data_IF_477604105598
#
_entry.id   IF_477604105598
#
_cell.length_a   1.000
_cell.length_b   1.000
_cell.length_c   1.000
_cell.angle_alpha   90.00
_cell.angle_beta   90.00
_cell.angle_gamma   90.00
#
_symmetry.space_group_name_H-M   'P 1'
#
loop_
_entity.id
_entity.type
_entity.pdbx_description
1 polymer ?
#
# COMPACT_ATOMS: atom_id res chain seq x y z
N UNK A 1 9.56 25.54 -98.82
CA UNK A 1 11.02 25.47 -99.43
C UNK A 1 11.43 24.98 -98.53
N UNK A 2 12.13 23.75 -98.63
CA UNK A 2 13.73 22.85 -98.76
C UNK A 2 13.92 22.77 -96.72
N UNK A 3 13.79 21.34 -96.05
CA UNK A 3 14.26 20.05 -96.53
C UNK A 3 15.86 20.62 -96.04
N UNK A 4 16.16 19.69 -95.11
CA UNK A 4 17.74 18.84 -94.81
C UNK A 4 17.28 19.08 -92.49
N UNK A 5 17.39 17.48 -92.56
CA UNK A 5 17.90 16.12 -92.53
C UNK A 5 19.61 16.66 -91.94
N UNK A 6 19.66 15.85 -90.56
CA UNK A 6 20.77 14.46 -90.33
C UNK A 6 20.45 13.99 -89.47
N UNK A 7 19.56 12.98 -89.14
CA UNK A 7 20.24 11.96 -88.76
C UNK A 7 21.30 11.51 -87.68
N UNK A 8 21.23 11.19 -86.26
CA UNK A 8 21.05 9.83 -85.92
C UNK A 8 22.44 8.92 -85.60
N UNK A 9 22.47 8.69 -83.93
CA UNK A 9 22.94 7.23 -84.22
C UNK A 9 22.97 7.03 -82.89
N UNK A 10 22.20 5.81 -82.56
CA UNK A 10 21.62 4.97 -81.30
C UNK A 10 22.68 4.39 -81.03
N UNK A 11 23.08 4.24 -79.09
CA UNK A 11 23.54 3.06 -78.61
C UNK A 11 22.46 2.29 -77.45
N UNK A 12 22.54 0.88 -77.86
CA UNK A 12 21.66 0.36 -76.93
C UNK A 12 22.82 -0.38 -75.65
N UNK A 13 22.26 -1.13 -75.18
CA UNK A 13 22.27 -2.14 -74.03
C UNK A 13 23.35 -1.88 -73.04
N UNK A 14 23.52 -2.43 -71.82
CA UNK A 14 22.61 -3.71 -70.70
C UNK A 14 22.83 -3.31 -69.66
N UNK A 15 22.65 -3.74 -68.50
CA UNK A 15 22.53 -3.63 -67.12
C UNK A 15 23.63 -2.60 -65.74
N UNK A 16 22.66 -2.63 -65.13
CA UNK A 16 22.65 -3.26 -63.84
C UNK A 16 21.93 -2.70 -62.42
N UNK A 17 20.97 -3.12 -61.79
CA UNK A 17 20.28 -3.33 -60.69
C UNK A 17 21.37 -2.63 -59.62
N UNK A 18 21.20 -1.73 -58.74
CA UNK A 18 21.31 -1.31 -57.33
C UNK A 18 19.94 -0.23 -57.36
N UNK A 19 19.67 -1.19 -56.40
CA UNK A 19 18.47 -1.09 -55.32
C UNK A 19 19.49 0.32 -53.95
N UNK A 20 19.04 1.42 -54.41
CA UNK A 20 19.19 2.45 -52.94
C UNK A 20 18.40 1.85 -52.02
N UNK A 21 18.89 0.73 -51.22
CA UNK A 21 18.14 1.14 -49.66
C UNK A 21 18.03 2.39 -49.32
N UNK A 22 16.44 2.33 -49.34
CA UNK A 22 15.75 3.46 -47.70
C UNK A 22 16.65 2.95 -46.85
N UNK A 23 17.79 3.51 -46.03
CA UNK A 23 18.38 3.41 -44.95
C UNK A 23 16.89 4.87 -44.10
N UNK A 24 16.08 3.30 -43.37
CA UNK A 24 14.91 4.07 -42.31
C UNK A 24 15.30 3.88 -41.04
N UNK A 25 16.26 5.36 -40.81
CA UNK A 25 16.39 5.18 -39.50
C UNK A 25 15.16 4.91 -38.78
N UNK A 26 15.53 3.75 -38.17
CA UNK A 26 14.52 3.52 -36.98
C UNK A 26 15.56 4.44 -35.52
N UNK A 27 14.42 5.35 -35.22
CA UNK A 27 14.71 5.75 -34.03
C UNK A 27 14.02 4.56 -33.39
N UNK A 28 14.58 3.81 -32.72
CA UNK A 28 14.25 3.58 -31.55
C UNK A 28 13.42 4.09 -30.43
N UNK A 29 12.30 4.34 -30.33
CA UNK A 29 11.59 5.23 -29.41
C UNK A 29 11.94 4.50 -28.29
N UNK A 30 12.46 4.27 -27.01
CA UNK A 30 13.14 3.80 -26.37
C UNK A 30 11.48 4.01 -24.92
N UNK A 31 10.50 3.22 -25.28
CA UNK A 31 9.20 3.46 -25.04
C UNK A 31 9.04 2.26 -24.09
N UNK A 32 8.83 2.35 -22.44
CA UNK A 32 8.82 3.41 -21.96
C UNK A 32 9.71 2.40 -20.65
N UNK A 33 10.58 3.21 -19.70
CA UNK A 33 11.37 2.95 -18.63
C UNK A 33 9.99 4.88 -18.35
N UNK A 34 9.27 5.32 -18.22
CA UNK A 34 8.14 5.80 -17.55
C UNK A 34 8.33 5.70 -16.17
N UNK A 35 8.90 5.73 -15.09
CA UNK A 35 9.53 5.21 -13.89
C UNK A 35 8.35 5.19 -13.21
N UNK A 36 8.31 3.67 -12.75
CA UNK A 36 7.33 3.07 -12.00
C UNK A 36 6.85 3.63 -10.66
N UNK A 37 8.40 4.96 -10.40
CA UNK A 37 7.85 5.89 -9.48
C UNK A 37 7.11 6.91 -9.65
N UNK A 38 6.29 6.86 -10.72
CA UNK A 38 4.93 7.85 -10.90
C UNK A 38 3.52 6.75 -10.57
N UNK A 39 3.86 5.77 -10.90
CA UNK A 39 2.97 5.06 -11.01
C UNK A 39 2.12 4.06 -9.38
N UNK A 40 2.99 4.32 -8.73
CA UNK A 40 3.06 4.25 -7.06
C UNK A 40 2.44 4.91 -5.88
N UNK A 41 2.79 6.17 -6.47
CA UNK A 41 2.55 7.75 -5.44
C UNK A 41 3.07 7.62 -3.93
N UNK A 42 4.10 6.60 -3.83
CA UNK A 42 4.62 6.10 -2.73
C UNK A 42 5.85 7.63 -2.34
N UNK A 43 6.16 8.03 -0.74
CA UNK A 43 6.95 9.27 -0.72
C UNK A 43 8.20 8.42 0.64
N UNK A 44 9.26 8.61 -0.26
CA UNK A 44 10.28 8.22 0.77
C UNK A 44 10.05 9.25 2.05
N UNK A 45 10.41 9.19 3.42
CA UNK A 45 10.52 9.57 4.64
C UNK A 45 11.20 9.77 5.26
N UNK A 46 12.36 8.69 4.51
CA UNK A 46 13.78 8.88 5.32
C UNK A 46 14.71 7.91 4.38
N UNK A 47 15.73 8.40 4.29
CA UNK A 47 16.88 8.00 3.59
C UNK A 47 18.10 8.08 3.92
N UNK A 48 18.70 6.92 5.22
CA UNK A 48 20.19 7.27 5.69
C UNK A 48 21.05 6.01 5.59
N UNK A 49 22.32 6.70 5.42
CA UNK A 49 23.43 5.34 5.16
C UNK A 49 24.48 5.42 6.16
N UNK A 50 25.04 4.70 5.90
CA UNK A 50 26.38 4.14 7.16
C UNK A 50 27.82 4.05 6.58
N UNK A 51 28.17 4.81 5.31
CA UNK A 51 29.14 4.84 3.93
C UNK A 51 28.53 3.77 3.20
N UNK A 52 29.32 3.39 2.54
CA UNK A 52 28.90 1.96 1.72
C UNK A 52 28.39 0.73 2.56
N UNK A 53 28.41 1.06 3.76
CA UNK A 53 27.84 -0.57 4.31
C UNK A 53 26.49 -1.11 4.16
N UNK A 54 25.37 0.19 5.04
CA UNK A 54 24.20 0.05 5.26
C UNK A 54 23.37 1.35 4.44
N UNK A 55 22.65 1.12 3.86
CA UNK A 55 21.44 2.11 3.50
C UNK A 55 20.18 1.24 4.11
N UNK A 56 19.49 2.56 4.89
CA UNK A 56 17.93 2.20 5.66
C UNK A 56 17.19 3.54 4.87
N UNK A 57 16.49 3.03 4.25
CA UNK A 57 14.93 3.69 3.44
C UNK A 57 13.46 3.25 3.98
N UNK A 58 13.15 4.49 4.61
CA UNK A 58 11.73 4.53 5.05
C UNK A 58 10.37 5.18 4.41
N UNK A 59 9.36 4.49 3.58
CA UNK A 59 8.29 4.58 2.53
C UNK A 59 6.91 4.35 2.94
N UNK A 60 6.63 5.61 2.76
CA UNK A 60 4.81 5.40 2.64
C UNK A 60 3.97 5.18 1.69
N UNK A 61 3.33 4.16 1.38
CA UNK A 61 2.61 3.86 0.20
C UNK A 61 0.91 4.27 0.49
N UNK A 62 0.40 4.72 -0.41
CA UNK A 62 -0.79 5.78 -0.22
C UNK A 62 -1.80 4.21 0.35
N UNK A 63 -1.35 2.27 -0.32
CA UNK A 63 -2.49 1.72 -0.19
C UNK A 63 -1.72 0.54 0.19
N UNK A 64 -1.65 -0.68 0.73
CA UNK A 64 -0.84 -1.84 0.52
C UNK A 64 -0.97 -2.67 -0.78
N UNK A 65 0.35 -3.12 -0.90
CA UNK A 65 -0.04 -3.92 -2.54
C UNK A 65 0.89 -5.03 -2.25
N UNK A 66 0.85 -5.78 -3.22
CA UNK A 66 1.40 -7.43 -3.14
C UNK A 66 2.73 -7.47 -3.49
N UNK A 67 3.17 -9.04 -2.69
CA UNK A 67 4.56 -9.06 -3.03
C UNK A 67 5.21 -8.56 -4.51
N UNK A 68 5.17 -9.12 -5.60
CA UNK A 68 5.66 -8.31 -7.13
C UNK A 68 6.12 -7.10 -7.28
N UNK A 69 4.57 -6.27 -6.64
CA UNK A 69 4.85 -4.81 -6.17
C UNK A 69 5.85 -4.49 -5.39
N UNK A 70 5.89 -4.59 -4.68
CA UNK A 70 6.99 -4.57 -3.22
C UNK A 70 8.43 -4.58 -4.05
N UNK A 71 8.57 -6.04 -4.52
CA UNK A 71 10.06 -6.31 -5.01
C UNK A 71 10.21 -5.68 -6.29
N UNK A 72 9.47 -5.06 -7.22
CA UNK A 72 9.83 -4.17 -8.02
C UNK A 72 9.76 -2.54 -7.47
N UNK A 73 9.12 -2.58 -6.31
CA UNK A 73 9.33 -0.83 -5.91
C UNK A 73 10.62 -0.82 -5.00
N UNK A 74 10.96 -2.06 -4.22
CA UNK A 74 12.32 -2.54 -3.81
C UNK A 74 13.49 -2.34 -4.81
N UNK A 75 13.33 -3.13 -6.10
CA UNK A 75 14.60 -2.59 -7.08
C UNK A 75 14.83 -1.69 -7.37
N UNK A 76 13.33 -0.73 -7.59
CA UNK A 76 13.51 0.62 -8.28
C UNK A 76 14.22 1.28 -7.16
N UNK A 77 13.45 1.77 -5.74
CA UNK A 77 14.66 2.34 -4.73
C UNK A 77 15.81 1.60 -4.99
N UNK A 78 16.17 0.93 -4.76
CA UNK A 78 17.75 0.29 -4.56
C UNK A 78 18.38 0.64 -5.77
N UNK A 79 18.03 0.39 -7.00
CA UNK A 79 18.86 1.22 -8.19
C UNK A 79 18.94 2.86 -8.78
N UNK A 80 18.02 3.47 -7.93
CA UNK A 80 17.76 4.97 -8.07
C UNK A 80 19.11 5.66 -7.50
N UNK A 81 19.44 4.83 -6.31
CA UNK A 81 21.09 5.13 -5.83
C UNK A 81 22.48 4.66 -6.48
N UNK A 82 23.32 5.44 -7.10
CA UNK A 82 24.32 5.06 -7.72
C UNK A 82 25.61 4.62 -6.83
N UNK A 83 25.24 4.28 -5.54
CA UNK A 83 26.39 3.71 -4.14
C UNK A 83 25.91 2.45 -4.29
N UNK A 84 26.89 1.70 -4.22
CA UNK A 84 26.80 0.13 -4.11
C UNK A 84 26.64 -0.30 -2.98
N UNK A 85 25.86 -0.47 -1.68
CA UNK A 85 25.63 -0.33 -0.72
C UNK A 85 25.57 -2.02 -0.61
N UNK A 86 26.34 -2.39 0.53
CA UNK A 86 26.58 -3.73 0.77
C UNK A 86 25.04 -4.54 1.44
N UNK A 87 24.26 -3.88 2.14
CA UNK A 87 22.82 -3.98 2.64
C UNK A 87 21.89 -2.55 2.13
N UNK A 88 20.78 -3.39 1.89
CA UNK A 88 19.76 -1.92 1.74
C UNK A 88 18.60 -2.37 2.52
N UNK A 89 17.70 -2.03 3.28
CA UNK A 89 16.87 -1.75 3.99
C UNK A 89 15.49 -1.04 3.83
N UNK A 90 14.62 -1.65 3.60
CA UNK A 90 13.33 -0.67 3.13
C UNK A 90 12.39 -0.70 3.95
N UNK A 91 11.79 -0.29 4.85
CA UNK A 91 9.91 0.02 5.44
C UNK A 91 9.49 0.10 5.20
N UNK A 92 8.26 -0.33 5.10
CA UNK A 92 7.05 0.18 4.40
C UNK A 92 6.18 0.88 4.97
N UNK A 93 5.23 1.89 5.57
CA UNK A 93 4.19 2.18 5.86
C UNK A 93 2.79 2.31 4.95
N UNK A 94 2.03 2.45 5.50
CA UNK A 94 0.77 2.70 4.91
C UNK A 94 0.17 3.96 5.29
N UNK A 95 -0.23 5.12 4.15
CA UNK A 95 -0.68 6.29 5.21
C UNK A 95 -2.28 6.23 5.28
N UNK A 96 -2.35 6.79 6.61
CA UNK A 96 -3.16 6.93 7.83
C UNK A 96 -3.29 5.33 8.43
N UNK A 97 -2.21 4.41 8.66
CA UNK A 97 -2.21 3.62 9.49
C UNK A 97 -1.38 4.20 10.46
N UNK A 98 -1.68 4.83 11.64
CA UNK A 98 -1.31 5.08 12.85
C UNK A 98 -0.56 3.71 13.56
N UNK A 99 -0.02 3.05 13.43
CA UNK A 99 0.74 2.05 13.84
C UNK A 99 2.35 2.55 13.51
N UNK A 100 2.48 2.28 14.77
CA UNK A 100 4.50 2.65 15.14
C UNK A 100 4.97 1.87 14.41
N UNK A 101 4.93 0.21 14.14
CA UNK A 101 5.53 -0.46 13.51
C UNK A 101 5.28 -0.23 11.65
N UNK A 102 6.45 -0.65 11.38
CA UNK A 102 6.53 -1.04 9.29
C UNK A 102 5.09 -2.09 9.13
N UNK A 103 4.51 -2.09 8.06
CA UNK A 103 3.50 -3.08 7.31
C UNK A 103 3.99 -4.12 7.04
N UNK A 104 5.67 -4.08 6.24
CA UNK A 104 5.93 -4.86 5.52
C UNK A 104 7.69 -4.04 5.45
N UNK A 105 8.94 -5.18 5.25
CA UNK A 105 9.73 -4.70 5.14
C UNK A 105 10.25 -5.49 3.87
N UNK A 106 11.44 -4.89 2.99
CA UNK A 106 12.00 -5.40 2.18
C UNK A 106 13.58 -5.64 2.52
N UNK A 107 14.45 -6.73 2.32
CA UNK A 107 16.05 -6.47 3.17
C UNK A 107 16.68 -6.83 1.92
N UNK A 108 17.75 -6.37 1.26
CA UNK A 108 18.86 -6.81 0.32
C UNK A 108 19.92 -7.52 1.10
N UNK A 109 20.29 -8.37 1.22
CA UNK A 109 21.56 -9.10 1.88
C UNK A 109 21.91 -10.19 0.89
N UNK A 110 22.81 -10.08 0.55
CA UNK A 110 22.49 -9.20 -1.12
C UNK A 110 21.31 -9.37 -1.77
N UNK A 111 20.84 -10.38 -1.52
CA UNK A 111 19.75 -11.13 -2.47
C UNK A 111 18.63 -10.72 -1.59
N UNK A 112 17.26 -10.33 -2.85
CA UNK A 112 16.07 -9.23 -2.56
C UNK A 112 15.19 -10.22 -1.18
N UNK A 113 14.63 -10.14 -0.14
CA UNK A 113 13.83 -10.89 0.67
C UNK A 113 12.60 -9.63 1.09
N UNK A 114 11.23 -10.58 1.27
CA UNK A 114 9.91 -9.38 1.71
C UNK A 114 9.65 -10.10 2.48
N UNK A 115 9.67 -9.25 4.09
CA UNK A 115 8.68 -10.01 4.94
C UNK A 115 7.18 -9.09 5.03
N UNK A 116 5.88 -9.19 5.20
CA UNK A 116 4.78 -8.72 5.76
C UNK A 116 5.07 -9.34 7.37
N UNK A 117 4.83 -7.99 8.19
CA UNK A 117 4.90 -7.59 9.17
C UNK A 117 3.21 -7.69 9.85
N UNK A 118 2.51 -6.73 8.71
CA UNK A 118 0.78 -7.33 8.76
C UNK A 118 0.37 -7.48 8.23
N UNK A 119 -1.14 -7.56 8.05
CA UNK A 119 -1.89 -8.47 7.15
C UNK A 119 -1.54 -7.86 5.61
N UNK A 120 -1.50 -9.19 4.73
CA UNK A 120 -1.18 -9.24 2.89
C UNK A 120 -2.75 -8.40 2.83
N UNK A 121 -2.67 -8.26 1.46
CA UNK A 121 -3.35 -7.45 0.72
C UNK A 121 -4.54 -8.24 0.81
N UNK A 122 -4.80 -9.35 0.68
CA UNK A 122 -5.59 -10.54 0.43
C UNK A 122 -6.24 -10.74 1.82
N UNK A 123 -5.33 -10.76 3.26
CA UNK A 123 -6.05 -11.50 4.26
C UNK A 123 -6.98 -9.73 4.87
N UNK A 124 -6.16 -8.64 4.34
CA UNK A 124 -6.57 -7.49 4.90
C UNK A 124 -8.49 -6.72 4.03
N UNK A 125 -8.20 -7.43 2.80
CA UNK A 125 -9.64 -7.32 2.41
C UNK A 125 -10.70 -8.03 2.36
N UNK A 126 -9.82 -9.36 3.40
CA UNK A 126 -10.99 -10.54 4.59
C UNK A 126 -11.55 -9.80 5.27
N UNK A 127 -10.46 -8.91 6.11
CA UNK A 127 -11.33 -8.41 7.07
C UNK A 127 -12.13 -7.07 7.00
N UNK A 128 -11.78 -6.58 5.86
CA UNK A 128 -13.01 -5.45 5.49
C UNK A 128 -14.02 -5.71 4.62
N UNK A 129 -13.67 -7.17 4.38
CA UNK A 129 -15.41 -7.77 3.67
C UNK A 129 -15.64 -8.65 4.73
N UNK A 130 -15.70 -8.78 6.03
CA UNK A 130 -15.94 -9.45 6.93
C UNK A 130 -17.59 -9.20 7.57
N UNK A 131 -18.62 -9.65 7.81
CA UNK A 131 -19.91 -9.27 8.18
C UNK A 131 -19.50 -8.19 9.80
N UNK A 132 -20.55 -7.49 8.98
CA UNK A 132 -21.42 -6.37 9.93
C UNK A 132 -22.71 -6.85 10.87
N UNK A 133 -23.36 -8.19 10.61
CA UNK A 133 -24.02 -8.35 11.32
C UNK A 133 -24.52 -9.26 12.61
N UNK A 134 -25.00 -8.56 13.35
CA UNK A 134 -25.31 -9.09 14.43
C UNK A 134 -26.35 -9.46 15.22
N UNK A 135 -26.96 -10.42 16.05
CA UNK A 135 -28.04 -10.52 16.65
C UNK A 135 -28.60 -9.20 17.71
N UNK A 136 -28.87 -8.32 16.86
CA UNK A 136 -28.97 -6.92 17.62
C UNK A 136 -28.87 -5.80 16.46
N UNK A 137 -29.22 -4.65 17.62
CA UNK A 137 -28.94 -3.62 17.00
C UNK A 137 -27.45 -3.09 16.51
N UNK A 138 -26.77 -2.97 15.50
CA UNK A 138 -25.49 -2.46 15.23
C UNK A 138 -25.76 -1.06 15.65
N UNK A 139 -24.35 -0.18 16.15
CA UNK A 139 -24.46 0.79 15.99
C UNK A 139 -22.84 0.83 15.27
N UNK A 140 -22.37 0.55 15.48
CA UNK A 140 -20.87 0.77 14.39
C UNK A 140 -20.27 -0.32 14.08
N UNK A 141 -19.18 0.02 12.84
CA UNK A 141 -18.50 -0.69 12.73
C UNK A 141 -16.84 -0.46 12.44
N UNK A 142 -15.72 -1.00 12.70
CA UNK A 142 -14.86 -0.20 12.47
C UNK A 142 -14.02 -1.02 11.94
N UNK A 143 -12.52 -0.46 11.38
CA UNK A 143 -11.50 -1.50 10.94
C UNK A 143 -10.26 -0.79 11.84
N UNK A 144 -9.74 -1.86 12.46
CA UNK A 144 -8.34 -1.92 13.43
C UNK A 144 -7.20 -2.33 13.17
N UNK A 145 -6.03 -1.83 12.60
CA UNK A 145 -4.62 -1.84 11.83
C UNK A 145 -3.83 -1.56 13.44
N UNK A 146 -4.26 -1.60 14.41
CA UNK A 146 -3.82 -1.68 15.38
C UNK A 146 -2.71 -2.87 15.34
N UNK A 147 -1.54 -3.05 15.78
CA UNK A 147 -1.01 -4.14 15.96
C UNK A 147 -1.31 -5.30 15.08
N UNK A 148 -2.73 -5.77 15.09
CA UNK A 148 -3.40 -7.06 14.33
C UNK A 148 -4.12 -6.24 13.87
N UNK A 149 -4.83 -6.71 12.64
CA UNK A 149 -6.29 -6.14 11.50
C UNK A 149 -7.31 -7.24 11.38
N UNK A 150 -8.14 -6.40 12.60
CA UNK A 150 -9.66 -6.77 12.54
C UNK A 150 -10.60 -6.04 12.37
N UNK A 151 -11.99 -6.83 12.17
CA UNK A 151 -12.95 -6.02 12.27
C UNK A 151 -13.92 -5.80 13.59
N UNK A 152 -14.29 -4.62 14.30
CA UNK A 152 -15.15 -4.66 15.42
C UNK A 152 -16.72 -4.18 14.85
N UNK A 153 -17.19 -4.63 15.38
CA UNK A 153 -18.36 -4.50 15.31
C UNK A 153 -19.38 -4.21 16.56
N UNK A 154 -19.73 -3.24 16.98
CA UNK A 154 -20.67 -2.35 17.97
C UNK A 154 -22.29 -2.91 17.75
N UNK A 155 -22.43 -3.43 18.65
CA UNK A 155 -23.95 -3.86 18.56
C UNK A 155 -24.53 -3.99 20.08
N UNK A 156 -25.96 -3.70 20.29
CA UNK A 156 -26.56 -3.63 21.46
C UNK A 156 -28.08 -5.14 21.09
N UNK A 157 -28.01 -5.72 22.84
CA UNK A 157 -28.84 -6.98 22.25
C UNK A 157 -29.56 -6.94 23.80
N UNK A 158 -30.63 -6.89 24.27
CA UNK A 158 -31.34 -7.45 25.10
C UNK A 158 -31.40 -6.32 26.79
N UNK A 159 -30.94 -5.02 26.13
CA UNK A 159 -29.88 -3.67 26.72
C UNK A 159 -28.55 -4.29 26.94
N UNK A 160 -28.15 -5.33 26.71
CA UNK A 160 -26.68 -4.97 27.02
C UNK A 160 -25.86 -4.03 25.49
N UNK A 161 -24.22 -3.71 25.74
CA UNK A 161 -23.44 -3.49 24.76
C UNK A 161 -22.53 -4.23 24.32
N UNK A 162 -22.48 -4.89 23.09
CA UNK A 162 -21.08 -5.87 22.59
C UNK A 162 -20.01 -5.20 21.62
N UNK A 163 -19.02 -5.47 22.00
CA UNK A 163 -18.62 -4.94 20.32
C UNK A 163 -17.54 -6.69 20.54
N UNK A 164 -18.10 -7.36 18.93
CA UNK A 164 -17.51 -8.43 18.57
C UNK A 164 -16.62 -8.21 17.55
N UNK A 165 -14.75 -8.40 17.74
CA UNK A 165 -13.90 -8.81 16.53
C UNK A 165 -14.07 -9.38 15.84
N UNK A 166 -13.13 -9.47 14.76
CA UNK A 166 -13.37 -10.68 13.64
C UNK A 166 -12.20 -10.47 12.92
N UNK A 167 -10.91 -11.50 12.85
CA UNK A 167 -9.75 -11.72 11.84
C UNK A 167 -9.81 -12.26 10.74
N UNK A 168 -8.69 -11.89 9.91
CA UNK A 168 -8.43 -12.70 8.32
C UNK A 168 -9.25 -14.06 8.06
N UNK A 169 -8.98 -14.77 8.97
CA UNK A 169 -9.17 -16.05 9.44
C UNK A 169 -10.45 -16.91 9.32
N UNK A 170 -11.67 -15.38 10.31
CA UNK A 170 -12.66 -15.84 10.50
C UNK A 170 -12.58 -16.35 11.92
N UNK A 171 -11.89 -15.97 12.60
CA UNK A 171 -11.83 -16.43 14.02
C UNK A 171 -12.48 -14.85 14.43
N UNK A 172 -13.11 -14.98 15.92
CA UNK A 172 -14.04 -14.29 16.45
C UNK A 172 -14.54 -14.29 17.84
N UNK A 173 -14.67 -13.01 18.60
CA UNK A 173 -14.29 -12.79 19.76
C UNK A 173 -15.51 -11.56 20.23
N UNK A 174 -16.43 -12.28 21.23
CA UNK A 174 -17.25 -11.04 21.25
C UNK A 174 -17.08 -10.69 22.82
N UNK A 175 -16.84 -9.26 23.03
CA UNK A 175 -16.61 -8.95 24.36
C UNK A 175 -18.27 -7.65 24.45
N UNK A 176 -18.46 -8.02 26.31
CA UNK A 176 -19.57 -7.08 26.54
C UNK A 176 -18.95 -5.76 27.35
N UNK A 177 -19.99 -4.87 27.27
CA UNK A 177 -19.00 -3.37 27.33
C UNK A 177 -20.25 -2.63 28.19
N UNK A 178 -19.55 -1.88 29.49
CA UNK A 178 -20.61 -1.18 29.82
C UNK A 178 -20.53 0.31 29.78
N UNK A 179 -21.76 1.07 29.06
CA UNK A 179 -21.89 2.32 28.92
C UNK A 179 -21.93 3.21 30.13
N UNK A 180 -20.69 4.15 30.14
CA UNK A 180 -20.08 5.11 31.20
C UNK A 180 -20.30 6.22 31.31
N UNK A 181 -19.48 7.38 31.69
CA UNK A 181 -19.55 8.90 31.87
C UNK A 181 -17.77 9.02 32.35
N UNK A 182 -17.15 9.34 31.17
CA UNK A 182 -15.70 9.96 31.06
C UNK A 182 -16.04 11.06 31.22
N UNK A 183 -15.60 12.88 32.02
CA UNK A 183 -15.73 13.95 31.74
C UNK A 183 -17.41 14.23 31.31
N UNK A 184 -17.82 13.75 31.62
CA UNK A 184 -19.49 14.09 30.71
C UNK A 184 -19.35 13.50 29.24
N UNK A 185 -18.50 12.45 28.79
CA UNK A 185 -18.68 11.81 27.53
C UNK A 185 -19.09 10.75 27.84
N UNK A 186 -19.87 9.99 26.99
CA UNK A 186 -20.55 8.65 27.03
C UNK A 186 -18.95 7.63 26.57
N UNK A 187 -18.66 6.69 27.38
CA UNK A 187 -17.54 5.75 26.66
C UNK A 187 -18.05 4.33 27.01
N UNK A 188 -17.50 3.64 26.66
CA UNK A 188 -17.38 2.18 26.39
C UNK A 188 -16.82 1.20 27.31
N UNK A 189 -16.82 1.10 28.59
CA UNK A 189 -15.72 -0.06 29.42
C UNK A 189 -15.94 -1.31 29.28
N UNK A 190 -14.81 -2.11 28.89
CA UNK A 190 -14.96 -4.01 29.41
C UNK A 190 -16.10 -4.08 30.22
N UNK A 191 -16.89 -4.86 30.60
CA UNK A 191 -17.45 -5.61 31.57
C UNK A 191 -17.22 -6.12 32.73
N UNK A 192 -16.16 -6.77 32.13
CA UNK A 192 -14.72 -7.44 33.11
C UNK A 192 -14.13 -6.60 33.72
N UNK A 193 -14.34 -5.80 33.51
CA UNK A 193 -13.16 -4.37 34.11
C UNK A 193 -11.86 -4.32 33.18
N UNK A 194 -11.08 -3.16 33.35
CA UNK A 194 -9.85 -2.73 32.70
C UNK A 194 -8.91 -2.56 33.65
N UNK A 195 -7.96 -3.24 33.60
CA UNK A 195 -6.51 -3.24 34.44
C UNK A 195 -5.91 -2.00 34.34
N UNK A 196 -5.83 -1.48 33.31
CA UNK A 196 -5.33 0.23 33.12
C UNK A 196 -6.22 0.96 32.50
N UNK A 197 -7.86 1.33 32.88
CA UNK A 197 -8.40 1.88 32.87
C UNK A 197 -8.77 2.24 31.30
N UNK A 198 -8.65 1.37 30.58
CA UNK A 198 -8.64 1.24 29.17
C UNK A 198 -10.48 1.34 28.70
N UNK A 199 -10.89 2.62 27.85
CA UNK A 199 -12.50 2.79 27.67
C UNK A 199 -12.91 2.88 26.02
N UNK A 200 -13.75 2.41 25.68
CA UNK A 200 -13.70 2.80 24.00
C UNK A 200 -14.63 4.09 23.79
N UNK A 201 -14.51 5.42 23.06
CA UNK A 201 -15.49 6.44 23.01
C UNK A 201 -15.68 6.64 21.15
N UNK A 202 -17.02 6.71 20.86
CA UNK A 202 -17.10 6.93 19.19
C UNK A 202 -17.24 8.47 19.44
N UNK A 203 -16.29 8.61 18.70
CA UNK A 203 -16.21 10.25 17.95
C UNK A 203 -17.14 10.86 17.20
N UNK A 204 -17.29 12.33 17.19
CA UNK A 204 -18.43 12.46 16.13
C UNK A 204 -18.47 12.29 14.97
N UNK A 205 -17.56 11.97 14.09
CA UNK A 205 -17.03 10.92 13.12
C UNK A 205 -17.65 9.82 12.79
N UNK A 206 -18.16 9.34 14.27
CA UNK A 206 -18.38 7.86 14.29
C UNK A 206 -17.02 6.76 14.33
N UNK A 207 -16.09 7.60 14.35
CA UNK A 207 -14.47 6.81 14.64
C UNK A 207 -14.74 5.88 15.73
N UNK A 208 -13.88 4.78 15.97
CA UNK A 208 -14.09 4.35 17.40
C UNK A 208 -12.48 4.78 18.26
N UNK A 209 -12.08 5.72 19.32
CA UNK A 209 -11.06 5.94 19.72
C UNK A 209 -11.21 5.29 21.03
N UNK A 210 -9.26 4.87 21.00
CA UNK A 210 -8.51 3.79 22.13
C UNK A 210 -7.67 4.85 23.22
N UNK A 211 -8.89 4.78 24.03
CA UNK A 211 -8.17 5.43 25.64
C UNK A 211 -7.62 4.54 26.30
N UNK A 212 -7.01 4.75 26.55
CA UNK A 212 -6.01 4.75 28.43
C UNK A 212 -5.54 5.53 29.18
N UNK A 213 -4.63 5.82 30.31
CA UNK A 213 -4.17 6.47 31.27
C UNK A 213 -3.58 7.55 30.52
N UNK A 214 -2.60 7.53 29.34
CA UNK A 214 -1.95 8.41 29.03
C UNK A 214 -2.91 9.61 27.59
N UNK A 215 -4.23 8.89 27.59
CA UNK A 215 -4.95 9.58 26.49
C UNK A 215 -5.53 8.95 25.78
N UNK A 216 -6.08 9.47 24.40
CA UNK A 216 -6.25 8.87 23.17
C UNK A 216 -4.98 7.59 22.47
N UNK A 217 -4.46 6.63 22.38
CA UNK A 217 -3.43 6.26 21.96
C UNK A 217 -3.62 5.71 20.21
N UNK A 218 -4.82 4.86 20.08
CA UNK A 218 -5.50 4.84 18.23
C UNK A 218 -6.83 5.33 18.09
N UNK A 219 -6.72 5.21 16.99
CA UNK A 219 -8.58 5.31 16.01
C UNK A 219 -8.95 4.79 15.24
N UNK A 220 -9.28 3.77 15.49
CA UNK A 220 -10.27 2.68 14.61
C UNK A 220 -11.05 3.77 13.55
N UNK A 221 -10.87 3.48 12.16
CA UNK A 221 -11.81 4.25 11.03
C UNK A 221 -13.25 3.39 10.99
N UNK A 222 -14.45 4.42 11.09
CA UNK A 222 -15.40 4.34 10.11
C UNK A 222 -15.28 3.25 9.22
N UNK A 223 -16.27 1.86 9.16
CA UNK A 223 -16.07 0.74 8.30
C UNK A 223 -17.39 1.09 7.46
N UNK A 224 -18.48 1.23 8.07
CA UNK A 224 -19.71 1.38 7.60
C UNK A 224 -20.48 2.35 8.83
#
# INVERSE_FOLDING_TARGET
>A
MRNIIMQLWSFAMDRLSKCFAVVVATVSLSTWAISFAQAAGYSVIKDESKGNIKRAVEVVLPERVDQPTLEALAKEIKDSNPTQFQRTFIGWRIKGDEGQAYWAKTDYLPALTVQFLGSTVADYAKVKASSTNADGEVFGSWLSTWGYDYKMVGFRKNGKTFIRSTFADGSSGTKEFVATKVSGKSVLVDAEGSDFGEYYAVNAQGDLEFWGENGNFYTAKKSQ
#
